data_IF_191988520809
#
_entry.id   IF_191988520809
#
_cell.length_a   1.000
_cell.length_b   1.000
_cell.length_c   1.000
_cell.angle_alpha   90.00
_cell.angle_beta   90.00
_cell.angle_gamma   90.00
#
_symmetry.space_group_name_H-M   'P 1'
#
loop_
_entity.id
_entity.type
_entity.pdbx_description
1 polymer ?
#
# COMPACT_ATOMS: atom_id res chain seq x y z
N UNK A 1 8.51 -11.31 1.58
CA UNK A 1 8.60 -10.52 3.20
C UNK A 1 9.82 -9.24 2.52
N UNK A 2 9.40 -8.19 3.19
CA UNK A 2 10.38 -6.99 3.14
C UNK A 2 11.60 -7.51 4.24
N UNK A 3 12.55 -7.40 2.83
CA UNK A 3 13.95 -8.02 3.42
C UNK A 3 14.52 -7.10 4.38
N UNK A 4 14.09 -5.69 4.40
CA UNK A 4 14.55 -4.69 5.40
C UNK A 4 13.62 -3.74 5.07
N UNK A 5 13.42 -2.68 6.20
CA UNK A 5 12.21 -1.93 5.75
C UNK A 5 13.18 -0.31 5.55
N UNK A 6 13.60 -0.69 4.57
CA UNK A 6 14.30 0.68 3.64
C UNK A 6 13.52 1.94 3.72
N UNK A 7 14.32 3.23 4.07
CA UNK A 7 13.44 4.44 3.88
C UNK A 7 12.68 4.63 2.44
N UNK A 8 11.52 4.87 2.10
CA UNK A 8 11.29 5.07 0.86
C UNK A 8 11.49 6.27 0.49
N UNK A 9 12.40 6.04 -1.12
CA UNK A 9 12.89 7.39 -1.56
C UNK A 9 11.62 7.69 -3.04
N UNK A 10 12.27 8.76 -3.23
CA UNK A 10 11.51 9.13 -4.54
C UNK A 10 11.43 7.99 -5.53
N UNK A 11 12.64 7.21 -5.60
CA UNK A 11 12.29 6.37 -7.13
C UNK A 11 11.51 4.95 -6.83
N UNK A 12 12.19 4.51 -5.31
CA UNK A 12 11.02 3.46 -4.62
C UNK A 12 9.29 3.50 -5.00
N UNK A 13 9.25 5.07 -4.49
CA UNK A 13 7.47 5.41 -4.87
C UNK A 13 7.20 5.25 -6.07
N UNK A 14 7.92 5.59 -7.16
CA UNK A 14 7.54 5.65 -8.47
C UNK A 14 7.87 4.01 -8.50
N UNK A 15 8.59 3.24 -8.99
CA UNK A 15 8.50 1.99 -8.69
C UNK A 15 7.57 1.28 -8.52
N UNK A 16 6.74 1.15 -7.09
CA UNK A 16 5.71 0.82 -6.79
C UNK A 16 4.26 1.39 -7.62
N UNK A 17 4.26 2.73 -8.08
CA UNK A 17 3.49 3.15 -8.82
C UNK A 17 3.13 2.38 -10.29
N UNK A 18 4.54 2.29 -10.40
CA UNK A 18 4.77 1.14 -11.65
C UNK A 18 4.04 0.42 -11.62
N UNK A 19 4.41 -0.63 -10.93
CA UNK A 19 4.13 -1.81 -10.44
C UNK A 19 2.92 -1.75 -10.63
N UNK A 20 1.91 -1.08 -9.37
CA UNK A 20 0.95 -1.13 -9.26
C UNK A 20 -0.01 -0.88 -10.64
N UNK A 21 -0.16 0.16 -11.06
CA UNK A 21 -0.23 0.14 -12.79
C UNK A 21 -0.52 -1.15 -13.56
N UNK A 22 0.46 -1.79 -13.66
CA UNK A 22 0.73 -3.00 -14.66
C UNK A 22 0.29 -3.77 -13.58
N UNK A 23 -0.50 -4.39 -12.31
CA UNK A 23 -0.63 -5.11 -11.70
C UNK A 23 -2.41 -4.84 -11.95
N UNK A 24 -2.48 -4.07 -11.80
CA UNK A 24 -4.34 -3.51 -12.25
C UNK A 24 -4.58 -3.70 -14.41
N UNK A 25 -3.76 -3.72 -14.57
CA UNK A 25 -4.05 -4.12 -16.34
C UNK A 25 -4.15 -5.42 -16.41
N UNK A 26 -2.91 -6.04 -15.63
CA UNK A 26 -2.83 -7.40 -15.86
C UNK A 26 -4.53 -8.43 -14.82
N UNK A 27 -4.75 -7.49 -13.75
CA UNK A 27 -5.99 -8.32 -12.97
C UNK A 27 -7.16 -8.19 -14.22
N UNK A 28 -7.20 -7.25 -15.18
CA UNK A 28 -8.66 -7.18 -16.27
C UNK A 28 -8.29 -8.33 -16.91
N UNK A 29 -7.21 -8.85 -17.53
CA UNK A 29 -7.29 -10.11 -18.03
C UNK A 29 -6.92 -11.33 -17.40
N UNK A 30 -6.02 -11.44 -16.68
CA UNK A 30 -5.75 -12.63 -16.03
C UNK A 30 -6.72 -12.91 -14.57
N UNK A 31 -7.74 -13.62 -14.54
CA UNK A 31 -8.65 -14.10 -13.24
C UNK A 31 -7.67 -15.15 -12.06
N UNK A 32 -6.98 -15.38 -12.37
CA UNK A 32 -6.00 -16.22 -11.63
C UNK A 32 -5.37 -15.11 -10.74
N UNK A 33 -4.46 -14.43 -11.47
CA UNK A 33 -3.53 -12.69 -10.80
C UNK A 33 -4.18 -12.19 -10.16
N UNK A 34 -5.89 -12.13 -10.51
CA UNK A 34 -6.59 -11.18 -9.48
C UNK A 34 -7.04 -11.91 -8.42
N UNK A 35 -7.26 -12.96 -8.42
CA UNK A 35 -7.31 -13.74 -7.33
C UNK A 35 -6.01 -13.94 -6.45
N UNK A 36 -5.51 -14.04 -6.86
CA UNK A 36 -4.32 -13.95 -5.75
C UNK A 36 -3.66 -13.04 -5.43
N UNK A 37 -3.46 -11.45 -6.10
CA UNK A 37 -3.45 -10.05 -5.96
C UNK A 37 -4.43 -9.70 -4.79
N UNK A 38 -5.61 -10.65 -4.95
CA UNK A 38 -6.57 -10.08 -3.70
C UNK A 38 -6.68 -10.76 -2.63
N UNK A 39 -5.96 -11.98 -2.61
CA UNK A 39 -5.77 -12.93 -1.39
C UNK A 39 -4.26 -12.04 -0.85
N UNK A 40 -2.92 -12.56 -1.35
CA UNK A 40 -1.99 -11.79 -0.63
C UNK A 40 -1.46 -10.75 -1.79
N UNK A 41 -1.42 -9.53 -1.90
CA UNK A 41 -1.08 -8.73 -2.98
C UNK A 41 0.53 -8.61 -3.17
N UNK A 42 1.24 -8.40 -1.97
CA UNK A 42 2.58 -8.51 -2.10
C UNK A 42 3.41 -9.80 -2.31
N UNK A 43 2.34 -10.72 -2.39
CA UNK A 43 3.47 -11.95 -2.96
C UNK A 43 2.79 -12.28 -3.92
N UNK A 44 1.25 -11.83 -5.18
CA UNK A 44 1.39 -11.85 -6.15
C UNK A 44 2.59 -10.62 -7.49
N UNK A 45 2.30 -9.52 -6.44
CA UNK A 45 3.48 -8.67 -7.15
C UNK A 45 4.96 -9.08 -6.89
N UNK A 46 5.40 -9.91 -5.98
CA UNK A 46 6.24 -10.36 -5.95
C UNK A 46 6.83 -11.62 -6.98
N UNK A 47 5.85 -12.21 -7.21
CA UNK A 47 5.44 -13.45 -8.54
C UNK A 47 5.53 -13.15 -9.43
N UNK A 48 4.74 -12.56 -9.90
CA UNK A 48 4.33 -11.78 -11.11
C UNK A 48 5.25 -10.37 -11.92
N UNK A 49 5.57 -9.50 -11.06
CA UNK A 49 6.55 -8.73 -11.31
C UNK A 49 7.83 -8.41 -10.98
N UNK A 50 8.07 -9.15 -10.12
CA UNK A 50 9.43 -10.07 -9.04
C UNK A 50 9.74 -8.41 -8.60
N UNK A 51 8.42 -7.66 -7.99
CA UNK A 51 8.48 -6.26 -7.07
C UNK A 51 8.65 -7.23 -5.87
N UNK A 52 9.53 -6.71 -4.96
CA UNK A 52 9.90 -6.68 -3.62
C UNK A 52 9.42 -5.81 -3.00
N UNK A 53 8.40 -5.63 -2.32
CA UNK A 53 8.30 -4.14 -1.28
C UNK A 53 9.23 -3.91 0.12
N UNK A 54 9.87 -2.72 -0.39
CA UNK A 54 11.26 -2.42 0.24
C UNK A 54 10.67 -2.21 1.85
N UNK A 55 9.16 -1.84 1.93
CA UNK A 55 8.47 -1.11 3.13
C UNK A 55 7.28 -2.69 4.38
N UNK A 56 7.83 -2.51 5.38
CA UNK A 56 7.19 -3.28 6.67
C UNK A 56 5.92 -2.41 6.62
N UNK A 57 4.94 -2.69 5.23
CA UNK A 57 3.35 -2.29 5.62
C UNK A 57 2.63 -3.11 4.83
N UNK A 58 1.34 -3.43 5.52
CA UNK A 58 0.63 -4.33 5.18
C UNK A 58 -0.62 -3.51 3.86
N UNK A 59 -0.62 -4.34 2.59
CA UNK A 59 -1.36 -3.94 1.85
C UNK A 59 -2.41 -4.76 1.33
N UNK A 60 -3.77 -3.96 1.39
CA UNK A 60 -4.77 -4.86 1.38
C UNK A 60 -5.44 -4.35 0.08
N UNK A 61 -5.38 -5.32 -1.16
CA UNK A 61 -6.52 -5.20 -1.99
C UNK A 61 -8.40 -5.51 -2.24
N UNK A 62 -8.93 -4.26 -2.10
CA UNK A 62 -10.08 -4.79 -1.89
C UNK A 62 -11.08 -4.93 -3.29
N UNK A 63 -11.84 -5.76 -3.42
CA UNK A 63 -12.53 -6.11 -4.82
C UNK A 63 -13.22 -4.62 -5.16
N UNK A 64 -13.59 -4.08 -6.09
CA UNK A 64 -14.63 -2.43 -6.09
C UNK A 64 -15.78 -3.23 -5.91
N UNK A 65 -16.56 -2.39 -5.30
CA UNK A 65 -18.55 -2.12 -5.04
C UNK A 65 -19.23 -2.06 -6.29
N UNK A 66 -19.82 -2.60 -6.17
CA UNK A 66 -20.93 -2.88 -7.46
C UNK A 66 -21.04 -0.61 -7.76
N UNK A 67 -20.89 -0.60 -9.26
CA UNK A 67 -21.15 0.68 -9.50
C UNK A 67 -19.80 1.32 -9.31
N UNK A 68 -18.59 0.64 -8.58
CA UNK A 68 -17.46 1.51 -8.70
C UNK A 68 -16.23 0.84 -9.81
N UNK A 69 -16.33 1.96 -10.66
CA UNK A 69 -15.37 1.87 -12.01
C UNK A 69 -15.55 3.16 -13.07
N UNK A 70 -14.94 2.18 -14.64
CA UNK A 70 -15.74 3.37 -15.81
C UNK A 70 -16.44 3.52 -15.84
N UNK A 71 -17.13 5.01 -16.05
CA UNK A 71 -18.05 5.26 -16.82
C UNK A 71 -18.00 6.00 -18.16
N UNK A 72 -18.63 5.21 -19.01
CA UNK A 72 -18.45 5.72 -20.48
C UNK A 72 -19.56 7.29 -20.58
N UNK A 73 -19.22 7.94 -21.10
CA UNK A 73 -19.99 9.12 -21.75
C UNK A 73 -20.58 9.05 -23.08
N UNK A 74 -20.54 7.69 -23.74
CA UNK A 74 -21.31 7.87 -25.18
C UNK A 74 -20.46 8.53 -26.32
N UNK A 75 -19.30 9.09 -26.26
CA UNK A 75 -18.72 10.26 -27.03
C UNK A 75 -17.39 10.14 -26.78
N UNK A 76 -17.07 8.90 -26.77
CA UNK A 76 -15.75 8.46 -26.51
C UNK A 76 -14.35 9.35 -25.48
N UNK A 77 -15.49 9.62 -24.16
CA UNK A 77 -14.75 10.07 -23.42
C UNK A 77 -15.75 8.96 -21.94
N UNK A 78 -15.34 9.25 -20.51
CA UNK A 78 -15.71 8.86 -19.30
C UNK A 78 -15.11 9.35 -18.44
N UNK A 79 -15.52 9.12 -17.44
CA UNK A 79 -14.74 8.95 -16.07
C UNK A 79 -14.67 7.78 -15.16
N UNK A 80 -13.47 7.64 -14.15
CA UNK A 80 -13.38 7.03 -13.24
C UNK A 80 -14.29 7.04 -11.59
N UNK A 81 -14.89 6.03 -11.08
CA UNK A 81 -15.46 6.02 -10.12
C UNK A 81 -15.24 4.74 -9.06
N UNK A 82 -13.70 5.60 -8.17
CA UNK A 82 -13.20 4.19 -7.70
C UNK A 82 -13.65 4.72 -6.10
N UNK A 83 -13.47 4.09 -5.28
CA UNK A 83 -13.27 3.73 -4.22
C UNK A 83 -11.82 4.82 -3.73
N UNK A 84 -12.03 5.78 -2.81
CA UNK A 84 -10.79 6.38 -2.02
C UNK A 84 -9.91 5.69 -1.65
N UNK A 85 -8.40 5.29 -1.45
CA UNK A 85 -7.32 4.84 -0.76
C UNK A 85 -7.57 5.03 0.72
N UNK A 86 -7.41 3.86 1.41
CA UNK A 86 -7.62 4.22 2.59
C UNK A 86 -6.12 3.82 3.27
N UNK A 87 -5.70 4.89 4.42
CA UNK A 87 -4.79 4.13 5.13
C UNK A 87 -4.70 4.19 6.85
N UNK A 88 -4.18 3.25 7.25
CA UNK A 88 -4.80 2.72 8.50
C UNK A 88 -3.21 3.00 9.51
N UNK A 89 -3.64 3.79 10.85
CA UNK A 89 -2.57 4.30 11.21
C UNK A 89 -2.71 3.95 12.84
N UNK A 90 -1.90 3.06 13.41
CA UNK A 90 -1.78 2.98 14.97
C UNK A 90 -1.69 3.69 15.97
N UNK A 91 -2.18 4.34 16.58
CA UNK A 91 -1.90 5.71 17.41
C UNK A 91 -1.76 5.05 18.85
N UNK A 92 -0.09 4.99 19.38
CA UNK A 92 0.29 4.57 20.72
C UNK A 92 -0.64 5.17 21.71
N UNK A 93 -0.93 4.43 22.87
CA UNK A 93 -1.15 4.82 23.63
C UNK A 93 -0.27 5.78 24.86
N UNK A 94 -0.73 6.66 25.65
CA UNK A 94 0.38 7.73 26.25
C UNK A 94 0.76 6.65 27.48
N UNK A 95 1.92 6.69 27.52
CA UNK A 95 2.43 6.20 28.76
C UNK A 95 2.38 6.25 30.37
N UNK A 96 1.82 5.60 31.23
CA UNK A 96 0.78 5.80 32.87
C UNK A 96 2.02 6.77 33.61
N UNK A 97 3.27 6.78 33.45
CA UNK A 97 4.43 7.48 33.60
C UNK A 97 4.93 8.51 32.66
N UNK A 98 4.81 10.15 33.12
CA UNK A 98 5.38 11.00 32.19
C UNK A 98 6.36 11.26 32.05
N UNK A 99 7.40 10.73 33.02
CA UNK A 99 8.56 11.13 32.86
C UNK A 99 9.39 9.95 32.11
N UNK A 100 8.49 8.82 31.52
CA UNK A 100 8.88 8.03 30.51
C UNK A 100 8.30 8.50 29.17
N UNK A 101 7.78 9.59 28.44
CA UNK A 101 7.01 10.28 27.57
C UNK A 101 8.04 10.59 26.20
N UNK A 102 9.33 11.28 26.61
CA UNK A 102 10.21 11.31 25.66
C UNK A 102 10.91 10.16 25.59
N UNK A 103 11.21 8.77 26.37
CA UNK A 103 11.38 7.72 26.26
C UNK A 103 10.63 7.03 25.18
N UNK A 104 9.62 6.66 25.42
CA UNK A 104 8.62 5.81 24.73
C UNK A 104 7.85 6.57 23.72
N UNK A 105 8.40 7.98 23.22
CA UNK A 105 8.23 8.78 22.16
C UNK A 105 9.34 8.40 21.09
N UNK A 106 10.71 8.19 21.84
CA UNK A 106 11.56 8.02 20.54
C UNK A 106 11.66 6.35 20.51
N UNK A 107 11.56 5.30 21.42
CA UNK A 107 10.99 4.31 21.16
C UNK A 107 10.22 3.75 19.59
N UNK A 108 8.89 4.50 19.36
CA UNK A 108 7.82 4.92 18.98
C UNK A 108 8.61 5.04 17.75
N UNK A 109 9.32 6.40 17.90
CA UNK A 109 9.88 6.61 16.11
C UNK A 109 10.90 5.89 15.87
N UNK A 110 11.76 4.65 16.66
CA UNK A 110 12.69 4.41 16.06
C UNK A 110 11.82 2.27 15.64
N UNK A 111 11.00 1.87 16.64
CA UNK A 111 10.23 1.24 15.85
C UNK A 111 9.36 0.49 14.82
N UNK A 112 9.54 2.04 13.98
CA UNK A 112 8.97 1.85 12.35
C UNK A 112 7.42 2.86 12.30
N UNK A 113 6.56 2.43 12.86
CA UNK A 113 5.27 3.13 13.14
C UNK A 113 5.14 4.73 12.81
N UNK A 114 6.28 5.25 13.39
CA UNK A 114 5.78 6.75 12.95
C UNK A 114 6.37 7.52 11.91
N UNK A 115 6.90 6.47 10.38
CA UNK A 115 7.15 6.60 9.63
C UNK A 115 6.44 6.15 8.47
N UNK A 116 5.28 7.16 8.40
CA UNK A 116 4.21 6.28 7.16
C UNK A 116 4.60 6.30 5.69
N UNK A 117 6.19 7.21 5.48
CA UNK A 117 6.88 7.14 4.24
C UNK A 117 8.17 7.53 4.75
N UNK A 118 9.21 6.98 5.20
CA UNK A 118 10.46 7.59 6.12
C UNK A 118 11.15 8.77 5.69
N UNK A 119 11.94 9.16 6.07
CA UNK A 119 13.38 9.89 5.91
C UNK A 119 14.04 9.25 6.92
N UNK A 120 15.24 8.70 7.22
CA UNK A 120 15.94 8.58 8.75
C UNK A 120 17.16 8.45 7.29
#
# INVERSE_FOLDING_TARGET
>A
MANNNANPTLESMLEFQKVYLRAIALSWRDPEFKGELLANPLEALAKYFGYQCPWIIDIEVVKAEAGRGWTSDGKGGGSWNLQRNAMTVGIPEQPTNLDEEAVALAAYCDAGPSYLFTCC
#
